data_IF_635033659103
#
_entry.id   IF_635033659103
#
_cell.length_a   1.000
_cell.length_b   1.000
_cell.length_c   1.000
_cell.angle_alpha   90.00
_cell.angle_beta   90.00
_cell.angle_gamma   90.00
#
_symmetry.space_group_name_H-M   'P 1'
#
loop_
_entity.id
_entity.type
_entity.pdbx_description
1 polymer ?
#
# COMPACT_ATOMS: atom_id res chain seq x y z
N UNK A 1 -4.50 31.54 -18.61
CA UNK A 1 -4.30 30.25 -19.34
C UNK A 1 -4.65 29.06 -18.08
N UNK A 2 -5.52 28.36 -18.16
CA UNK A 2 -5.82 26.57 -17.24
C UNK A 2 -4.72 26.42 -16.54
N UNK A 3 -4.91 25.88 -15.86
CA UNK A 3 -4.22 25.27 -14.58
C UNK A 3 -3.90 23.85 -15.47
N UNK A 4 -2.82 23.15 -15.69
CA UNK A 4 -2.20 22.19 -15.12
C UNK A 4 -2.36 21.28 -13.83
N UNK A 5 -2.40 19.71 -13.48
CA UNK A 5 -2.82 19.12 -12.64
C UNK A 5 -2.14 17.95 -12.78
N UNK A 6 -2.46 17.01 -11.45
CA UNK A 6 -1.85 15.79 -11.19
C UNK A 6 -3.00 15.38 -9.95
N UNK A 7 -3.53 13.93 -9.80
CA UNK A 7 -4.55 13.83 -8.57
C UNK A 7 -3.36 12.98 -7.63
N UNK A 8 -3.71 12.31 -6.83
CA UNK A 8 -2.77 12.45 -5.65
C UNK A 8 -3.95 10.80 -5.06
N UNK A 9 -3.16 9.62 -5.28
CA UNK A 9 -4.45 8.48 -4.98
C UNK A 9 -3.54 7.34 -4.42
N UNK A 10 -4.73 6.43 -3.34
CA UNK A 10 -3.99 5.78 -2.92
C UNK A 10 -4.77 4.44 -3.61
N UNK A 11 -4.57 3.85 -4.60
CA UNK A 11 -5.55 2.47 -4.93
C UNK A 11 -4.74 1.39 -5.38
N UNK A 12 -5.42 0.44 -4.58
CA UNK A 12 -4.73 -1.39 -4.86
C UNK A 12 -5.14 -1.71 -6.48
N UNK A 13 -4.01 -2.04 -6.65
CA UNK A 13 -4.25 -2.95 -7.85
C UNK A 13 -5.02 -4.43 -7.62
N UNK A 14 -6.39 -4.79 -7.41
CA UNK A 14 -6.33 -5.72 -6.50
C UNK A 14 -6.39 -7.36 -7.74
N UNK A 15 -6.30 -7.14 -9.13
CA UNK A 15 -5.56 -7.68 -9.74
C UNK A 15 -3.97 -8.21 -8.94
N UNK A 16 -3.10 -7.83 -9.12
CA UNK A 16 -2.31 -8.13 -8.61
C UNK A 16 -1.83 -8.63 -7.60
N UNK A 17 -2.40 -7.91 -6.35
CA UNK A 17 -2.64 -8.80 -5.29
C UNK A 17 -3.69 -10.28 -5.20
N UNK A 18 -4.17 -10.07 -6.01
CA UNK A 18 -4.44 -11.81 -6.55
C UNK A 18 -3.75 -12.55 -6.54
N UNK A 19 -2.79 -12.28 -7.71
CA UNK A 19 -1.74 -12.71 -8.36
C UNK A 19 -0.76 -12.67 -6.98
N UNK A 20 -0.51 -12.29 -6.51
CA UNK A 20 0.05 -12.21 -5.40
C UNK A 20 -0.22 -13.60 -4.38
N UNK A 21 -1.36 -13.28 -3.92
CA UNK A 21 -1.55 -14.25 -2.94
C UNK A 21 -1.81 -15.33 -3.61
N UNK A 22 -2.08 -15.82 -4.60
CA UNK A 22 -2.08 -17.21 -5.79
C UNK A 22 -0.77 -17.47 -5.50
N UNK A 23 0.05 -16.90 -5.68
CA UNK A 23 1.79 -17.26 -6.09
C UNK A 23 2.49 -17.63 -4.34
N UNK A 24 2.01 -16.73 -3.88
CA UNK A 24 2.04 -17.08 -2.21
C UNK A 24 1.11 -18.84 -1.82
N UNK A 25 0.20 -18.58 -1.72
CA UNK A 25 -0.20 -19.95 -1.56
C UNK A 25 0.56 -21.21 -1.76
N UNK A 26 0.70 -21.48 -3.78
CA UNK A 26 1.65 -22.26 -3.69
C UNK A 26 2.69 -22.26 -3.68
N UNK A 27 3.36 -20.93 -3.21
CA UNK A 27 4.66 -21.71 -2.90
C UNK A 27 4.80 -22.17 -1.02
N UNK A 28 3.94 -21.68 -0.32
CA UNK A 28 3.87 -22.20 1.12
C UNK A 28 3.31 -23.64 1.21
N UNK A 29 2.07 -24.13 -0.28
CA UNK A 29 1.88 -25.82 -0.33
C UNK A 29 3.39 -26.33 -0.76
N UNK A 30 4.44 -25.72 -1.31
CA UNK A 30 5.50 -26.48 -1.85
C UNK A 30 6.53 -26.61 -1.17
N UNK A 31 6.80 -25.32 -0.42
CA UNK A 31 8.28 -25.61 0.86
C UNK A 31 7.96 -26.20 1.88
N UNK A 32 9.08 -26.54 1.48
CA UNK A 32 9.38 -28.23 2.56
C UNK A 32 9.55 -27.32 4.04
N UNK A 33 9.96 -26.18 4.50
CA UNK A 33 9.67 -25.26 5.51
C UNK A 33 8.15 -25.20 6.23
N UNK A 34 7.38 -25.37 5.37
CA UNK A 34 6.08 -25.19 5.53
C UNK A 34 5.52 -26.46 5.58
N UNK A 35 5.69 -27.84 5.75
CA UNK A 35 5.20 -29.04 5.65
C UNK A 35 4.78 -29.50 6.75
N UNK A 36 3.51 -30.02 6.93
CA UNK A 36 2.76 -30.32 7.89
C UNK A 36 2.77 -29.79 9.34
N UNK A 37 2.91 -27.97 9.16
CA UNK A 37 2.76 -27.14 10.04
C UNK A 37 1.59 -27.11 10.10
N UNK A 38 0.37 -26.92 9.34
CA UNK A 38 -1.20 -26.27 9.14
C UNK A 38 -0.49 -24.72 8.82
N UNK A 39 0.51 -24.55 7.96
CA UNK A 39 0.62 -23.11 7.17
C UNK A 39 -0.76 -23.15 5.85
N UNK A 40 -0.70 -22.01 6.26
CA UNK A 40 -2.07 -21.59 5.51
C UNK A 40 -2.65 -19.90 5.33
N UNK A 41 -2.93 -19.69 4.04
CA UNK A 41 -3.01 -18.23 4.01
C UNK A 41 -4.60 -18.14 3.24
N UNK A 42 -5.53 -17.40 3.54
CA UNK A 42 -6.65 -17.04 3.47
C UNK A 42 -7.24 -15.41 2.89
N UNK A 43 -8.14 -15.12 2.03
CA UNK A 43 -8.12 -13.78 1.19
C UNK A 43 -9.41 -13.46 0.97
N UNK A 44 -9.94 -12.07 1.58
CA UNK A 44 -11.46 -11.73 1.70
C UNK A 44 -11.09 -10.22 0.96
N UNK A 45 -12.27 -9.63 0.07
CA UNK A 45 -12.08 -8.31 -0.16
C UNK A 45 -11.21 -7.14 0.99
N UNK A 46 -11.24 -7.80 2.34
CA UNK A 46 -10.35 -6.36 3.17
C UNK A 46 -9.60 -6.67 3.99
N UNK A 47 -9.54 -8.11 3.80
CA UNK A 47 -8.11 -8.24 4.30
C UNK A 47 -7.21 -10.17 4.03
N UNK A 48 -6.04 -10.69 4.27
CA UNK A 48 -5.70 -11.31 4.40
C UNK A 48 -5.32 -12.02 5.84
N UNK A 49 -5.47 -13.71 5.67
CA UNK A 49 -5.48 -14.22 7.40
C UNK A 49 -3.98 -15.37 6.60
N UNK A 50 -2.90 -15.14 8.00
CA UNK A 50 -2.22 -16.23 7.56
C UNK A 50 -2.13 -16.87 8.89
N UNK A 51 -2.01 -18.15 9.19
CA UNK A 51 -1.96 -19.09 10.23
C UNK A 51 -1.18 -20.22 9.93
N UNK A 52 -0.72 -20.49 11.00
CA UNK A 52 0.39 -21.70 11.03
C UNK A 52 0.26 -21.92 12.62
N UNK A 53 1.02 -22.84 12.79
CA UNK A 53 0.96 -23.76 14.33
C UNK A 53 2.72 -23.09 15.04
N UNK A 54 3.45 -22.08 14.54
CA UNK A 54 4.35 -21.35 15.61
C UNK A 54 4.38 -19.86 14.65
N UNK A 55 4.70 -19.05 15.48
CA UNK A 55 4.85 -17.99 15.31
C UNK A 55 5.83 -17.40 14.29
N UNK A 56 6.92 -17.62 14.92
CA UNK A 56 8.18 -18.21 13.68
C UNK A 56 7.84 -18.22 12.20
N UNK A 57 6.64 -19.64 11.98
CA UNK A 57 6.51 -19.74 11.00
C UNK A 57 5.29 -19.11 10.26
N UNK A 58 4.61 -18.75 10.97
CA UNK A 58 3.53 -17.71 10.54
C UNK A 58 4.33 -15.94 10.10
N UNK A 59 5.22 -15.80 10.61
CA UNK A 59 6.21 -14.47 10.37
C UNK A 59 6.49 -14.82 8.82
N UNK A 60 7.16 -16.56 8.50
CA UNK A 60 7.67 -16.35 7.21
C UNK A 60 7.07 -16.48 6.20
N UNK A 61 5.56 -17.12 6.63
CA UNK A 61 4.39 -17.35 5.47
C UNK A 61 3.81 -15.63 4.62
N UNK A 62 4.31 -15.02 5.88
CA UNK A 62 4.04 -13.46 5.95
C UNK A 62 5.18 -12.87 5.06
N UNK A 63 6.14 -13.12 5.12
CA UNK A 63 7.55 -12.91 4.74
C UNK A 63 7.18 -12.87 2.58
N UNK A 64 6.91 -14.62 2.55
CA UNK A 64 6.88 -14.63 0.90
C UNK A 64 5.94 -13.89 0.30
N UNK A 65 4.36 -13.24 1.47
CA UNK A 65 3.32 -12.78 0.72
C UNK A 65 4.06 -11.33 0.32
N UNK A 66 5.09 -10.98 1.52
CA UNK A 66 5.37 -9.89 1.01
C UNK A 66 6.67 -9.42 -0.15
N UNK A 67 7.00 -10.63 -0.18
CA UNK A 67 7.70 -10.94 -1.21
C UNK A 67 7.13 -10.71 -2.49
N UNK A 68 6.43 -11.48 -3.30
CA UNK A 68 5.15 -12.07 -4.10
C UNK A 68 4.69 -10.51 -4.21
N UNK A 69 4.15 -9.57 -3.19
CA UNK A 69 3.52 -8.67 -3.52
C UNK A 69 4.42 -7.18 -4.57
N UNK A 70 5.50 -7.38 -4.14
CA UNK A 70 6.88 -6.39 -4.46
C UNK A 70 7.09 -6.74 -5.60
N UNK A 71 7.47 -8.04 -6.24
CA UNK A 71 7.60 -8.70 -7.45
C UNK A 71 6.19 -8.35 -7.90
N UNK A 72 4.99 -8.35 -7.59
CA UNK A 72 4.19 -7.49 -8.69
C UNK A 72 3.96 -5.98 -8.23
N UNK A 73 4.65 -5.27 -8.13
CA UNK A 73 4.76 -3.95 -7.91
C UNK A 73 3.64 -3.19 -7.06
N UNK A 74 2.96 -4.05 -5.86
CA UNK A 74 2.21 -3.84 -4.96
C UNK A 74 3.15 -3.28 -3.75
N UNK A 75 2.40 -2.02 -3.61
CA UNK A 75 3.18 -1.26 -2.19
C UNK A 75 2.57 -2.11 -1.30
N UNK A 76 3.80 -2.52 -0.51
CA UNK A 76 3.25 -3.06 1.39
C UNK A 76 2.77 -1.90 2.27
N UNK A 77 2.83 -0.75 1.90
CA UNK A 77 2.22 0.83 2.43
C UNK A 77 0.14 0.04 2.50
N UNK A 78 0.09 -0.40 1.31
CA UNK A 78 -1.28 -0.51 1.45
C UNK A 78 -1.59 -1.91 2.54
N UNK A 79 -1.10 -2.70 3.17
CA UNK A 79 -1.37 -3.41 4.29
C UNK A 79 -1.13 -3.10 5.57
N UNK A 80 -1.75 -2.92 6.49
CA UNK A 80 -2.13 -3.15 7.77
C UNK A 80 -1.82 -4.04 8.50
N UNK A 81 -0.70 -4.89 8.98
CA UNK A 81 -0.67 -6.04 9.57
C UNK A 81 -0.31 -6.04 11.29
N UNK A 82 -1.04 -6.83 11.83
CA UNK A 82 -1.00 -6.84 13.06
C UNK A 82 0.10 -7.84 13.64
N UNK A 83 -0.11 -7.66 14.62
CA UNK A 83 1.15 -8.69 15.58
C UNK A 83 0.58 -10.36 15.20
N UNK A 84 1.58 -11.34 15.21
CA UNK A 84 0.98 -12.82 15.80
C UNK A 84 0.20 -12.73 16.58
N UNK A 85 -0.90 -13.85 17.02
CA UNK A 85 -1.66 -13.72 18.04
C UNK A 85 -1.90 -15.34 18.26
N UNK A 86 -1.82 -15.49 19.71
CA UNK A 86 -2.45 -17.18 19.28
C UNK A 86 -3.44 -17.03 19.56
N UNK A 87 -3.86 -18.71 18.74
CA UNK A 87 -5.95 -19.19 19.29
C UNK A 87 -5.67 -20.34 19.32
N UNK A 88 -5.93 -20.92 20.25
CA UNK A 88 -6.18 -22.57 20.21
C UNK A 88 -4.86 -22.53 20.08
N UNK A 89 -4.27 -23.85 19.10
CA UNK A 89 -2.78 -23.78 18.96
C UNK A 89 -2.55 -23.94 18.04
N UNK A 90 -3.20 -22.82 17.14
CA UNK A 90 -2.42 -22.02 16.08
C UNK A 90 -2.44 -19.85 15.83
N UNK A 91 -1.31 -20.13 15.23
CA UNK A 91 -0.54 -18.45 15.42
C UNK A 91 -1.41 -17.90 14.16
N UNK A 92 -2.17 -17.17 14.31
CA UNK A 92 -2.64 -15.68 13.49
C UNK A 92 -2.71 -14.32 13.39
N UNK A 93 -1.84 -14.21 12.27
CA UNK A 93 -1.73 -12.76 11.40
C UNK A 93 -2.79 -12.79 10.49
N UNK A 94 -3.26 -10.92 10.89
CA UNK A 94 -3.83 -10.16 10.25
C UNK A 94 -3.89 -9.33 9.66
N UNK A 95 -4.03 -9.33 8.27
CA UNK A 95 -3.53 -8.12 7.10
C UNK A 95 -4.62 -7.33 6.85
N UNK A 96 -5.29 -6.19 6.83
CA UNK A 96 -6.08 -5.45 6.11
C UNK A 96 -5.37 -4.59 4.94
N UNK A 97 -6.14 -4.36 3.96
CA UNK A 97 -5.64 -3.22 3.03
C UNK A 97 -6.43 -2.45 3.43
N UNK A 98 -5.58 -1.22 2.66
CA UNK A 98 -5.53 0.65 3.27
C UNK A 98 -5.28 1.20 2.20
N UNK A 99 -6.33 1.35 1.72
CA UNK A 99 -7.05 1.80 0.02
C UNK A 99 -7.59 3.52 0.32
N UNK A 100 -7.15 4.30 -0.80
CA UNK A 100 -7.56 5.61 -0.65
C UNK A 100 -6.91 6.91 0.07
N UNK A 101 -6.95 8.18 -0.35
CA UNK A 101 -6.17 8.94 0.65
C UNK A 101 -6.92 9.20 1.55
N UNK A 102 -6.55 9.74 3.07
CA UNK A 102 -7.89 10.06 4.15
C UNK A 102 -7.78 11.39 4.32
N UNK A 103 -8.86 12.32 4.59
CA UNK A 103 -8.41 13.59 4.45
C UNK A 103 -7.45 13.96 6.02
N UNK A 104 -7.13 13.27 6.33
CA UNK A 104 -5.68 13.48 7.49
C UNK A 104 -4.29 13.79 6.53
N UNK A 105 -4.70 12.20 5.58
CA UNK A 105 -3.37 11.94 4.99
C UNK A 105 -3.53 13.32 3.83
N UNK A 106 -4.36 13.55 3.43
CA UNK A 106 -4.20 14.73 2.26
C UNK A 106 -3.61 15.97 2.90
N UNK A 107 -4.12 16.15 4.11
CA UNK A 107 -3.88 17.38 4.81
C UNK A 107 -2.32 17.27 5.08
N UNK A 108 -1.58 16.34 5.31
CA UNK A 108 -0.40 16.06 5.41
C UNK A 108 0.18 16.73 4.28
N UNK A 109 -0.20 15.87 3.22
CA UNK A 109 0.45 16.11 1.76
C UNK A 109 0.71 17.52 1.38
N UNK A 110 -0.87 18.24 1.68
CA UNK A 110 -1.15 19.72 1.36
C UNK A 110 -0.38 20.43 2.13
N UNK A 111 0.29 20.51 3.49
CA UNK A 111 0.55 21.02 4.28
C UNK A 111 2.72 20.50 4.07
N UNK A 112 2.73 19.58 3.76
CA UNK A 112 4.19 19.69 3.51
C UNK A 112 4.38 20.56 1.80
N UNK A 113 3.32 20.22 0.85
CA UNK A 113 4.15 21.17 -0.55
C UNK A 113 4.00 22.32 -0.43
N UNK A 114 2.76 22.57 0.69
CA UNK A 114 3.12 24.57 1.01
C UNK A 114 4.10 25.12 2.07
N UNK A 115 5.09 24.04 2.40
CA UNK A 115 6.36 24.27 3.29
C UNK A 115 7.24 24.15 2.77
N UNK A 116 7.28 23.00 1.53
CA UNK A 116 8.64 22.81 0.57
C UNK A 116 8.87 22.76 -0.73
N UNK A 117 7.36 23.32 -1.50
CA UNK A 117 6.73 23.32 -2.76
C UNK A 117 6.71 24.50 -3.32
N UNK A 118 6.66 24.90 -4.73
CA UNK A 118 6.19 26.47 -4.92
C UNK A 118 5.38 26.77 -4.47
N UNK A 119 5.54 28.01 -4.77
CA UNK A 119 3.93 29.01 -4.04
C UNK A 119 3.01 28.67 -5.48
N UNK A 120 3.27 28.60 -6.53
CA UNK A 120 2.20 28.37 -7.16
C UNK A 120 1.39 27.43 -7.32
N UNK A 121 1.55 25.92 -6.33
CA UNK A 121 1.33 24.71 -5.74
C UNK A 121 0.02 25.32 -5.84
N UNK A 122 -1.08 24.43 -5.61
CA UNK A 122 -2.57 24.71 -5.40
C UNK A 122 -3.15 23.13 -4.98
N UNK A 123 -3.55 23.02 -3.41
CA UNK A 123 -4.29 21.74 -3.23
C UNK A 123 -5.26 21.53 -3.18
N UNK A 124 -6.40 20.33 -3.30
CA UNK A 124 -7.77 20.80 -3.51
C UNK A 124 -8.26 18.93 -2.52
N UNK A 125 -8.91 18.78 -1.92
CA UNK A 125 -9.12 17.51 -1.70
C UNK A 125 -10.69 17.36 -1.98
N UNK A 126 -10.62 16.05 -2.94
CA UNK A 126 -11.53 15.95 -3.88
C UNK A 126 -11.93 13.65 -3.12
N UNK A 127 -13.46 13.61 -2.25
CA UNK A 127 -13.11 12.32 -1.47
C UNK A 127 -11.99 11.87 -1.00
N UNK A 128 -11.28 10.48 -1.64
CA UNK A 128 -10.10 10.02 -0.86
C UNK A 128 -8.81 10.19 -2.38
N UNK A 129 -9.16 11.20 -2.73
CA UNK A 129 -8.19 11.87 -3.60
C UNK A 129 -7.19 13.30 -3.08
N UNK A 130 -6.14 13.72 -4.05
CA UNK A 130 -5.65 14.86 -3.65
C UNK A 130 -5.35 15.61 -4.99
N UNK A 131 -6.20 16.85 -5.30
CA UNK A 131 -5.43 17.31 -6.52
C UNK A 131 -4.57 17.91 -6.49
N UNK A 132 -3.70 18.36 -7.14
CA UNK A 132 -2.30 19.54 -6.98
C UNK A 132 -2.54 19.82 -8.41
N UNK A 133 -2.56 21.73 -8.40
CA UNK A 133 -2.24 22.36 -9.61
C UNK A 133 -1.46 23.13 -9.45
N UNK A 134 -1.33 23.99 -10.77
CA UNK A 134 -0.51 24.86 -10.96
C UNK A 134 -0.20 25.53 -12.40
N UNK A 135 -0.29 26.91 -12.63
CA UNK A 135 0.01 27.30 -13.93
C UNK A 135 1.76 27.07 -14.07
N UNK A 136 2.59 26.17 -14.14
CA UNK A 136 3.51 25.89 -14.09
C UNK A 136 3.97 24.72 -14.12
N UNK A 137 4.03 23.22 -15.17
CA UNK A 137 4.18 22.35 -15.15
C UNK A 137 5.47 21.70 -15.08
N UNK A 138 6.53 22.76 -14.48
CA UNK A 138 8.05 22.34 -13.91
C UNK A 138 7.78 22.71 -12.71
N UNK A 139 6.72 23.01 -12.17
CA UNK A 139 6.41 23.54 -10.37
C UNK A 139 5.62 21.84 -9.95
N UNK A 140 4.70 21.73 -10.89
CA UNK A 140 3.99 20.17 -10.76
C UNK A 140 4.83 19.07 -10.85
N UNK A 141 5.74 19.20 -11.33
CA UNK A 141 6.64 18.16 -11.60
C UNK A 141 7.83 17.65 -10.58
N UNK A 142 7.77 19.25 -10.26
CA UNK A 142 8.72 19.20 -8.55
C UNK A 142 8.35 18.86 -7.52
N UNK A 143 6.70 19.13 -7.47
CA UNK A 143 5.62 18.24 -6.92
C UNK A 143 5.81 17.20 -6.38
N UNK A 144 5.64 16.39 -7.86
CA UNK A 144 5.69 14.98 -7.64
C UNK A 144 7.04 14.58 -6.95
N UNK A 145 8.02 14.66 -7.53
CA UNK A 145 9.31 14.51 -6.65
C UNK A 145 9.49 14.74 -5.62
N UNK A 146 9.06 15.63 -5.14
CA UNK A 146 8.68 16.28 -3.35
C UNK A 146 8.37 14.82 -2.75
N UNK A 147 7.00 14.91 -3.10
CA UNK A 147 5.76 13.99 -2.92
C UNK A 147 6.62 12.58 -2.86
N UNK A 148 7.27 12.18 -3.67
CA UNK A 148 7.66 10.80 -3.84
C UNK A 148 8.90 10.45 -2.86
N UNK A 149 9.67 11.70 -2.70
CA UNK A 149 11.20 11.07 -1.96
C UNK A 149 11.07 11.84 -0.32
N UNK A 150 9.80 12.45 0.20
CA UNK A 150 9.35 12.33 1.42
C UNK A 150 9.12 10.77 2.17
N UNK A 151 8.53 9.65 1.27
CA UNK A 151 8.73 8.17 1.56
C UNK A 151 6.88 8.61 2.83
N UNK A 152 6.26 9.29 2.76
CA UNK A 152 4.87 9.32 3.39
C UNK A 152 4.46 7.60 3.85
N UNK A 153 4.38 7.09 5.23
CA UNK A 153 3.92 6.07 5.40
C UNK A 153 2.52 5.50 4.70
N UNK A 154 1.78 5.84 4.21
CA UNK A 154 0.94 5.42 3.27
C UNK A 154 1.49 5.24 1.48
N UNK A 155 0.81 4.15 1.13
CA UNK A 155 1.25 4.29 -0.74
C UNK A 155 0.37 5.44 -1.08
N UNK A 156 1.00 6.01 -2.39
CA UNK A 156 0.33 6.90 -3.20
C UNK A 156 1.15 6.59 -5.00
N UNK A 157 0.42 7.40 -5.50
CA UNK A 157 0.60 7.00 -7.04
C UNK A 157 0.14 8.39 -7.22
N UNK A 158 -0.10 8.71 -8.37
CA UNK A 158 -0.27 10.51 -9.36
C UNK A 158 -1.03 9.78 -10.51
N UNK A 159 -1.86 10.68 -11.29
CA UNK A 159 -2.52 10.15 -12.03
C UNK A 159 -4.01 11.57 -12.47
N UNK A 160 -4.41 11.26 -13.43
CA UNK A 160 -5.29 11.94 -14.69
C UNK A 160 -4.30 13.21 -14.57
N UNK A 161 -3.20 13.82 -15.34
CA UNK A 161 -2.60 14.30 -15.64
C UNK A 161 -3.33 15.29 -16.87
N UNK A 162 -3.35 16.55 -15.94
CA UNK A 162 -4.01 17.19 -17.39
C UNK A 162 -3.17 18.55 -17.74
#
# INVERSE_FOLDING_TARGET
MADSSFDVVSKIDHMEVDNAFNQCDRELATRFDFKNTGTKIEKTSEKILIESDTEERAKAALEVLKEKMIKRNVSLKHLDTGEPQLSGKTYRINSTFKEGITTENAKKIAKFLKDEGAKSLKTQIQGDELRVSSKSKDDLQEAMALIKNKGFDFAIQFTNFR
#
